data_IF_633534395245
#
_entry.id   IF_633534395245
#
_cell.length_a   1.000
_cell.length_b   1.000
_cell.length_c   1.000
_cell.angle_alpha   90.00
_cell.angle_beta   90.00
_cell.angle_gamma   90.00
#
_symmetry.space_group_name_H-M   'P 1'
#
loop_
_entity.id
_entity.type
_entity.pdbx_description
1 polymer ?
#
# COMPACT_ATOMS: atom_id res chain seq x y z
N UNK A 1 -1.30 12.38 21.66
CA UNK A 1 -3.24 11.18 21.19
C UNK A 1 -3.30 11.25 19.64
N UNK A 2 -3.07 9.87 19.11
CA UNK A 2 -3.28 10.10 17.84
C UNK A 2 -4.58 9.94 17.97
N UNK A 3 -5.33 10.60 16.64
CA UNK A 3 -6.73 10.61 16.05
C UNK A 3 -6.95 10.19 14.75
N UNK A 4 -6.24 10.17 13.60
CA UNK A 4 -5.76 8.88 12.67
C UNK A 4 -5.08 8.11 12.12
N UNK A 5 -5.48 7.30 11.53
CA UNK A 5 -4.61 6.21 11.01
C UNK A 5 -4.40 5.93 9.16
N UNK A 6 -3.37 6.06 8.71
CA UNK A 6 -3.20 6.15 7.53
C UNK A 6 -2.71 4.84 6.74
N UNK A 7 -3.24 3.82 6.13
CA UNK A 7 -2.54 2.91 5.91
C UNK A 7 -2.02 2.44 4.62
N UNK A 8 -0.77 2.29 4.27
CA UNK A 8 -0.69 1.85 3.19
C UNK A 8 -1.38 0.15 2.56
N UNK A 9 -1.43 0.08 1.18
CA UNK A 9 -2.15 -1.14 1.41
C UNK A 9 -1.53 -2.31 0.62
N UNK A 10 -0.93 -2.54 -0.16
CA UNK A 10 0.12 -3.75 -0.49
C UNK A 10 1.17 -3.86 0.28
N UNK A 11 1.21 -4.84 0.52
CA UNK A 11 2.45 -5.87 1.33
C UNK A 11 2.15 -5.35 2.75
N UNK A 12 0.84 -4.47 3.49
CA UNK A 12 0.57 -3.78 4.51
C UNK A 12 -0.98 -4.57 5.53
N UNK A 13 -1.69 -4.76 4.09
CA UNK A 13 -3.76 -4.70 4.70
C UNK A 13 -3.44 -6.05 4.02
N UNK A 14 -2.96 -5.82 2.40
CA UNK A 14 -3.05 -7.33 1.87
C UNK A 14 -1.47 -7.39 1.45
N UNK A 15 -1.54 -9.08 1.10
CA UNK A 15 -0.06 -9.58 0.72
C UNK A 15 -0.41 -10.05 -0.94
N UNK A 16 -0.37 -8.41 -1.19
CA UNK A 16 -0.68 -8.51 -2.93
C UNK A 16 0.53 -8.21 -3.32
N UNK A 17 2.04 -8.28 -2.70
CA UNK A 17 2.83 -7.93 -3.64
C UNK A 17 3.52 -9.22 -4.02
N UNK A 18 2.92 -10.59 -3.50
CA UNK A 18 3.14 -12.01 -3.35
C UNK A 18 2.22 -12.45 -5.05
N UNK A 19 0.68 -12.14 -4.99
CA UNK A 19 0.20 -12.01 -5.76
C UNK A 19 0.36 -11.47 -7.17
N UNK A 20 1.20 -9.72 -7.07
CA UNK A 20 1.72 -8.80 -8.11
C UNK A 20 3.11 -9.76 -9.01
N UNK A 21 3.70 -10.32 -7.84
CA UNK A 21 4.71 -11.12 -8.41
C UNK A 21 4.46 -12.29 -8.89
N UNK A 22 3.73 -13.08 -8.79
CA UNK A 22 2.86 -14.63 -9.21
C UNK A 22 2.00 -14.02 -11.01
N UNK A 23 1.09 -12.41 -10.71
CA UNK A 23 0.16 -12.81 -11.94
C UNK A 23 1.27 -11.46 -12.65
N UNK A 24 2.05 -10.95 -12.56
CA UNK A 24 2.86 -10.21 -13.57
C UNK A 24 3.27 -10.95 -14.65
N UNK A 25 3.41 -11.62 -14.20
CA UNK A 25 4.51 -13.28 -15.50
C UNK A 25 3.76 -13.66 -15.91
N UNK A 26 2.27 -14.10 -15.08
CA UNK A 26 1.32 -14.50 -15.90
C UNK A 26 0.85 -13.77 -17.09
N UNK A 27 0.69 -12.52 -16.77
CA UNK A 27 0.04 -11.46 -17.79
C UNK A 27 1.27 -11.22 -18.77
N UNK A 28 2.24 -10.99 -18.56
CA UNK A 28 3.25 -10.34 -19.18
C UNK A 28 3.62 -11.82 -20.36
N UNK A 29 4.00 -13.10 -19.88
CA UNK A 29 4.01 -14.28 -21.00
C UNK A 29 3.24 -14.23 -22.34
N UNK A 30 1.89 -14.20 -22.64
CA UNK A 30 1.25 -14.21 -23.99
C UNK A 30 1.84 -12.67 -24.38
N UNK A 31 2.36 -11.62 -23.99
CA UNK A 31 2.51 -10.45 -24.66
C UNK A 31 4.53 -10.77 -24.84
N UNK A 32 4.70 -11.87 -25.28
CA UNK A 32 6.23 -12.23 -25.59
C UNK A 32 7.11 -11.50 -24.59
N UNK A 33 7.05 -11.14 -23.33
CA UNK A 33 7.91 -11.14 -22.28
C UNK A 33 7.60 -11.49 -20.60
N UNK A 34 8.79 -11.50 -20.30
CA UNK A 34 8.52 -11.79 -18.92
C UNK A 34 9.68 -10.78 -17.80
N UNK A 35 9.19 -10.47 -16.72
CA UNK A 35 9.63 -9.78 -15.33
C UNK A 35 10.83 -10.68 -14.71
N UNK A 36 12.09 -10.26 -14.40
CA UNK A 36 12.70 -11.02 -13.73
C UNK A 36 12.57 -10.66 -12.21
N UNK A 37 12.82 -11.78 -11.20
CA UNK A 37 12.54 -11.74 -9.63
C UNK A 37 12.78 -10.04 -9.38
N UNK A 38 14.68 -9.84 -9.49
CA UNK A 38 15.07 -8.17 -9.33
C UNK A 38 14.16 -6.97 -9.43
N UNK A 39 13.68 -6.98 -11.04
CA UNK A 39 12.64 -6.38 -11.96
C UNK A 39 11.35 -5.91 -10.99
N UNK A 40 10.72 -7.50 -10.66
CA UNK A 40 9.74 -7.21 -9.58
C UNK A 40 10.04 -6.60 -7.50
N UNK A 41 11.14 -6.86 -7.43
CA UNK A 41 11.33 -6.53 -6.30
C UNK A 41 11.89 -4.81 -6.36
N UNK A 42 12.40 -4.05 -7.45
CA UNK A 42 13.05 -3.05 -7.61
C UNK A 42 11.31 -2.04 -7.84
N UNK A 43 10.21 -2.62 -8.13
CA UNK A 43 8.85 -2.18 -8.70
C UNK A 43 7.70 -1.87 -7.38
N UNK A 44 8.26 -2.71 -6.19
CA UNK A 44 7.13 -2.62 -5.53
C UNK A 44 6.96 -1.71 -4.48
N UNK A 45 5.44 -1.45 -4.08
CA UNK A 45 5.03 -0.18 -3.94
C UNK A 45 5.40 1.36 -4.52
N UNK A 46 6.02 1.08 -5.85
CA UNK A 46 5.83 2.10 -7.32
C UNK A 46 4.55 1.94 -7.74
N UNK A 47 3.97 3.46 -7.89
CA UNK A 47 2.89 3.18 -9.33
C UNK A 47 3.19 3.47 -10.47
N UNK A 48 2.37 2.89 -11.04
CA UNK A 48 2.25 2.73 -12.55
C UNK A 48 2.76 3.54 -13.17
N UNK A 49 2.65 4.45 -13.53
CA UNK A 49 3.74 5.38 -14.19
C UNK A 49 5.12 5.35 -13.80
N UNK A 50 5.82 5.30 -12.77
CA UNK A 50 6.75 5.14 -12.67
C UNK A 50 7.79 3.74 -13.04
N UNK A 51 6.74 2.50 -12.43
CA UNK A 51 6.59 1.29 -13.03
C UNK A 51 6.97 1.39 -14.93
N UNK A 52 6.25 2.35 -15.43
CA UNK A 52 6.57 2.28 -16.88
C UNK A 52 7.46 2.46 -17.62
N UNK A 53 8.27 3.77 -16.82
CA UNK A 53 9.56 4.09 -17.21
C UNK A 53 10.61 3.14 -16.79
N UNK A 54 10.38 2.28 -15.69
CA UNK A 54 11.64 1.51 -15.35
C UNK A 54 11.40 -0.01 -16.11
N UNK A 55 10.03 -0.30 -16.92
CA UNK A 55 9.77 -1.71 -17.63
C UNK A 55 9.83 -1.20 -19.05
N UNK A 56 9.61 0.02 -19.47
CA UNK A 56 10.18 0.33 -20.47
C UNK A 56 11.54 1.05 -20.81
N UNK A 57 12.06 0.73 -20.15
CA UNK A 57 13.81 1.33 -20.37
C UNK A 57 14.26 -0.41 -20.18
N UNK A 58 13.82 -1.34 -19.91
CA UNK A 58 14.39 -2.65 -19.57
C UNK A 58 14.10 -3.93 -20.85
N UNK A 59 12.71 -3.37 -21.05
CA UNK A 59 11.90 -4.70 -22.10
C UNK A 59 11.86 -4.17 -22.85
N UNK A 60 12.31 -4.41 -24.45
CA UNK A 60 11.88 -3.69 -25.34
C UNK A 60 10.43 -4.07 -25.97
N UNK A 61 9.77 -5.22 -25.62
CA UNK A 61 8.68 -5.94 -25.64
C UNK A 61 7.62 -4.95 -25.12
N UNK A 62 7.79 -4.87 -23.58
CA UNK A 62 7.41 -3.90 -22.83
C UNK A 62 6.12 -2.93 -23.56
N UNK A 63 4.67 -2.70 -23.27
CA UNK A 63 4.11 -2.04 -23.55
C UNK A 63 2.79 -1.80 -22.52
N UNK A 64 2.91 -1.29 -21.66
CA UNK A 64 1.75 -0.73 -20.76
C UNK A 64 1.04 -0.10 -21.11
N UNK A 65 0.07 0.19 -22.44
CA UNK A 65 -1.09 -0.04 -22.55
C UNK A 65 -2.05 -1.43 -23.02
N UNK A 66 -0.98 -2.36 -22.91
CA UNK A 66 -1.31 -3.82 -23.36
C UNK A 66 -1.00 -4.57 -21.87
N UNK A 67 -0.01 -4.57 -21.19
CA UNK A 67 0.29 -5.49 -20.10
C UNK A 67 -0.72 -4.88 -19.09
N UNK A 68 -0.78 -3.52 -18.78
CA UNK A 68 -1.70 -3.31 -17.39
C UNK A 68 -3.18 -3.91 -17.42
N UNK A 69 -3.42 -3.85 -18.85
CA UNK A 69 -4.96 -4.53 -18.72
C UNK A 69 -5.17 -6.16 -19.07
N UNK A 70 -4.06 -6.92 -19.52
CA UNK A 70 -4.05 -7.82 -19.21
C UNK A 70 -3.67 -8.37 -17.91
N UNK A 71 -2.78 -7.51 -16.82
CA UNK A 71 -2.56 -7.65 -15.46
C UNK A 71 -4.11 -7.73 -14.64
N UNK A 72 -4.45 -6.44 -14.97
CA UNK A 72 -5.79 -6.22 -14.40
C UNK A 72 -6.74 -7.17 -14.25
N UNK A 73 -6.90 -7.67 -15.29
CA UNK A 73 -7.74 -8.30 -15.81
C UNK A 73 -7.53 -10.18 -14.94
N UNK A 74 -6.47 -10.30 -14.78
CA UNK A 74 -5.50 -11.52 -14.14
C UNK A 74 -6.41 -11.30 -12.81
N UNK A 75 -5.42 -10.28 -11.70
CA UNK A 75 -5.80 -9.92 -10.66
C UNK A 75 -7.56 -9.94 -10.30
N UNK A 76 -8.39 -9.22 -11.37
CA UNK A 76 -9.81 -9.21 -11.12
C UNK A 76 -10.23 -10.66 -10.62
N UNK A 77 -9.96 -11.75 -11.99
CA UNK A 77 -10.23 -12.94 -11.74
C UNK A 77 -9.81 -13.94 -10.62
N UNK A 78 -8.80 -13.19 -10.39
CA UNK A 78 -7.84 -13.74 -8.77
C UNK A 78 -8.51 -13.75 -7.62
N UNK A 79 -8.89 -12.08 -7.55
CA UNK A 79 -9.70 -11.85 -6.29
C UNK A 79 -11.36 -12.41 -6.41
N UNK A 80 -12.08 -12.49 -7.41
CA UNK A 80 -13.20 -13.07 -7.38
C UNK A 80 -13.17 -14.30 -7.17
N UNK A 81 -12.23 -15.28 -7.71
CA UNK A 81 -12.14 -16.67 -7.19
C UNK A 81 -11.86 -16.68 -5.35
N UNK A 82 -10.49 -16.16 -5.21
CA UNK A 82 -9.81 -16.52 -3.73
C UNK A 82 -10.46 -15.40 -2.68
N UNK A 83 -10.53 -14.52 -3.09
CA UNK A 83 -10.35 -12.89 -2.14
C UNK A 83 -9.07 -12.57 -2.57
N UNK A 84 -8.93 -11.13 -1.94
CA UNK A 84 -7.17 -10.66 -2.06
C UNK A 84 -6.87 -10.95 -0.68
N UNK A 85 -5.54 -11.72 -0.52
CA UNK A 85 -5.08 -12.42 0.02
C UNK A 85 -4.69 -11.27 1.54
N UNK A 86 -5.53 -11.59 2.50
CA UNK A 86 -5.34 -10.70 3.99
C UNK A 86 -3.98 -10.67 4.61
N UNK A 87 -3.52 -9.54 5.19
CA UNK A 87 -2.66 -10.02 6.43
C UNK A 87 -3.32 -10.25 7.68
N UNK A 88 -2.30 -10.76 8.61
CA UNK A 88 -3.36 -11.50 9.90
C UNK A 88 -3.89 -10.37 11.15
N UNK A 89 -5.18 -10.61 11.08
CA UNK A 89 -5.62 -9.27 12.42
C UNK A 89 -5.98 -8.27 11.12
N UNK A 90 -6.16 -8.13 10.18
CA UNK A 90 -6.87 -6.57 9.34
C UNK A 90 -8.57 -6.29 9.70
N UNK A 91 -9.26 -7.14 9.95
CA UNK A 91 -10.43 -6.60 10.22
C UNK A 91 -10.59 -6.67 11.91
N UNK A 92 -9.77 -7.60 12.20
CA UNK A 92 -10.06 -6.84 13.86
C UNK A 92 -9.11 -5.55 14.30
N UNK A 93 -8.16 -5.43 13.58
CA UNK A 93 -7.25 -4.17 13.91
C UNK A 93 -8.37 -2.48 13.53
N UNK A 94 -8.75 -3.01 12.50
CA UNK A 94 -9.51 -1.96 11.52
C UNK A 94 -10.75 -1.63 12.95
N UNK A 95 -11.21 -2.77 13.53
CA UNK A 95 -13.09 -2.75 13.82
C UNK A 95 -12.43 -2.24 15.77
N UNK A 96 -10.90 -2.35 16.20
CA UNK A 96 -11.03 -1.72 17.18
C UNK A 96 -10.48 -0.44 17.34
N UNK A 97 -10.17 0.52 15.68
CA UNK A 97 -9.19 1.68 15.33
C UNK A 97 -10.64 2.41 15.24
N UNK A 98 -12.06 1.49 14.66
CA UNK A 98 -12.97 2.19 14.38
C UNK A 98 -13.81 2.50 16.14
N UNK A 99 -14.08 1.61 16.34
CA UNK A 99 -14.62 1.67 17.82
C UNK A 99 -14.06 2.88 18.64
N UNK A 100 -12.58 2.85 18.40
CA UNK A 100 -12.46 3.98 18.99
C UNK A 100 -12.30 5.89 18.77
N UNK A 101 -13.09 5.29 17.36
CA UNK A 101 -12.98 6.63 17.02
C UNK A 101 -11.80 6.89 16.16
N UNK A 102 -10.95 6.31 15.78
CA UNK A 102 -10.08 6.79 14.97
C UNK A 102 -10.19 7.08 13.66
N UNK A 103 -10.08 8.13 13.15
CA UNK A 103 -9.94 8.35 11.77
C UNK A 103 -9.37 7.51 10.36
N UNK A 104 -9.73 6.67 9.50
CA UNK A 104 -8.81 5.84 9.27
C UNK A 104 -8.87 6.15 7.34
N UNK A 105 -7.50 6.38 6.93
CA UNK A 105 -7.57 6.12 5.21
C UNK A 105 -6.75 5.09 4.79
N UNK A 106 -7.42 4.69 3.71
CA UNK A 106 -5.76 3.84 2.71
C UNK A 106 -5.51 5.08 1.32
N UNK A 107 -3.90 4.87 2.03
CA UNK A 107 -2.89 5.88 1.01
C UNK A 107 -2.11 4.91 0.47
N UNK A 108 -2.55 4.10 -0.88
CA UNK A 108 -1.75 3.10 -2.04
C UNK A 108 -1.31 3.79 -3.28
N UNK A 109 0.01 3.68 -3.53
CA UNK A 109 0.13 3.91 -4.90
C UNK A 109 -0.64 2.97 -5.98
N UNK A 110 -1.33 2.28 -5.66
CA UNK A 110 -2.36 1.37 -6.71
C UNK A 110 -3.43 2.29 -7.30
N UNK A 111 -3.81 2.18 -8.73
CA UNK A 111 -5.33 2.37 -9.14
C UNK A 111 -6.49 2.45 -8.21
N UNK A 112 -7.26 3.00 -8.07
CA UNK A 112 -8.32 3.16 -7.47
C UNK A 112 -9.30 2.27 -7.12
N UNK A 113 -9.39 1.62 -8.23
CA UNK A 113 -10.40 0.09 -8.74
C UNK A 113 -10.06 -1.01 -8.32
N UNK A 114 -8.38 -1.39 -7.75
CA UNK A 114 -8.06 -2.26 -7.42
C UNK A 114 -7.80 -1.89 -5.46
N UNK A 115 -7.45 -0.95 -5.01
CA UNK A 115 -8.18 -0.39 -3.75
C UNK A 115 -9.38 -1.26 -3.29
N UNK A 116 -10.31 -0.41 -4.41
CA UNK A 116 -11.68 -0.49 -3.67
C UNK A 116 -12.14 -2.07 -4.06
N UNK A 117 -11.66 -2.92 -4.90
CA UNK A 117 -11.65 -4.31 -5.38
C UNK A 117 -11.15 -4.91 -3.69
N UNK A 118 -10.05 -5.04 -3.56
CA UNK A 118 -9.17 -5.18 -2.05
C UNK A 118 -10.35 -5.25 -1.19
N UNK A 119 -10.23 -3.95 -0.76
CA UNK A 119 -10.99 -3.77 0.47
C UNK A 119 -12.69 -4.69 0.31
N UNK A 120 -13.32 -4.49 -0.54
CA UNK A 120 -14.23 -5.27 -1.31
C UNK A 120 -14.74 -6.57 -0.98
N UNK A 121 -13.66 -7.33 -1.15
CA UNK A 121 -13.25 -8.90 -0.68
C UNK A 121 -13.26 -9.18 0.21
N UNK A 122 -12.30 -8.41 1.27
CA UNK A 122 -12.18 -8.28 2.74
C UNK A 122 -13.61 -8.03 3.76
N UNK A 123 -14.37 -7.08 3.12
CA UNK A 123 -15.70 -6.20 4.12
C UNK A 123 -14.71 -5.31 4.77
N UNK A 124 -13.57 -4.79 4.37
CA UNK A 124 -12.83 -3.39 5.00
C UNK A 124 -13.18 -2.23 4.89
N UNK A 125 -13.93 -1.93 3.34
CA UNK A 125 -14.46 -0.82 2.92
C UNK A 125 -14.89 0.42 3.26
N UNK A 126 -16.03 -0.18 4.21
CA UNK A 126 -16.64 0.78 5.11
C UNK A 126 -15.72 1.00 6.26
N UNK A 127 -14.89 0.60 7.04
CA UNK A 127 -13.89 1.27 8.00
C UNK A 127 -12.91 2.51 7.11
N UNK A 128 -13.28 2.79 6.60
CA UNK A 128 -12.31 3.61 6.06
C UNK A 128 -12.80 4.84 5.21
N UNK A 129 -12.72 6.06 6.17
CA UNK A 129 -13.36 7.56 5.39
C UNK A 129 -12.81 8.17 4.48
N UNK A 130 -11.48 8.20 3.89
CA UNK A 130 -11.14 8.35 2.72
C UNK A 130 -9.77 7.16 1.61
N UNK A 131 -9.90 7.24 0.79
CA UNK A 131 -9.05 6.79 -0.29
C UNK A 131 -8.15 7.58 -0.70
N UNK A 132 -6.81 7.60 -0.57
CA UNK A 132 -6.14 8.12 -1.93
C UNK A 132 -5.32 7.29 -2.54
N UNK A 133 -5.19 7.14 -3.67
CA UNK A 133 -5.00 6.04 -5.32
C UNK A 133 -3.44 6.94 -5.76
N UNK A 134 -2.89 5.64 -6.30
CA UNK A 134 -2.03 6.64 -7.31
C UNK A 134 -2.46 6.70 -8.52
N UNK A 135 -3.73 7.23 -9.13
CA UNK A 135 -4.22 7.24 -9.87
C UNK A 135 -4.84 8.84 -10.12
N UNK A 136 -4.78 9.22 -8.63
CA UNK A 136 -5.25 11.21 -8.19
C UNK A 136 -3.93 12.07 -8.90
N UNK A 137 -3.02 11.90 -9.63
CA UNK A 137 -1.92 12.45 -10.22
C UNK A 137 -1.27 13.46 -9.18
N UNK A 138 -1.59 12.95 -8.05
CA UNK A 138 -0.13 13.64 -6.77
C UNK A 138 1.26 12.42 -6.92
N UNK A 139 2.03 13.39 -6.47
CA UNK A 139 3.54 12.84 -6.41
C UNK A 139 3.64 11.66 -5.53
N UNK A 140 3.83 10.57 -6.05
CA UNK A 140 3.88 9.27 -5.56
C UNK A 140 5.23 9.26 -4.21
N UNK A 141 4.81 7.89 -3.23
CA UNK A 141 5.68 7.64 -2.55
C UNK A 141 7.48 7.90 -2.75
N UNK A 142 8.45 8.23 -2.58
CA UNK A 142 8.46 8.49 -1.21
C UNK A 142 8.47 9.98 -1.46
N UNK A 143 7.75 10.99 -1.71
CA UNK A 143 6.99 12.10 -1.85
C UNK A 143 5.52 12.51 -0.34
N UNK A 144 5.59 13.31 0.31
CA UNK A 144 4.64 13.39 1.39
C UNK A 144 3.27 13.91 0.75
N UNK A 145 2.84 14.31 -0.81
CA UNK A 145 1.70 14.63 -0.79
C UNK A 145 0.90 13.50 -0.83
N UNK A 146 0.88 12.06 -0.74
CA UNK A 146 0.26 11.45 -0.66
C UNK A 146 -1.08 11.51 0.24
N UNK A 147 0.24 11.28 1.53
CA UNK A 147 -0.06 11.42 2.95
C UNK A 147 -0.90 12.53 3.65
N UNK A 148 0.15 13.35 3.53
CA UNK A 148 -1.02 14.83 3.89
C UNK A 148 -2.57 15.09 2.92
N UNK A 149 -2.50 14.50 1.77
CA UNK A 149 -4.15 14.24 0.91
C UNK A 149 -4.59 13.80 1.79
N UNK A 150 -3.93 12.82 2.29
CA UNK A 150 -4.83 11.33 2.91
C UNK A 150 -5.48 11.85 5.14
N UNK A 151 -4.30 12.56 5.31
CA UNK A 151 -4.94 13.28 6.69
C UNK A 151 -5.94 14.59 5.95
N UNK A 152 -5.49 15.51 5.38
CA UNK A 152 -6.71 16.55 5.05
C UNK A 152 -8.12 15.71 4.60
N UNK A 153 -8.03 14.72 4.24
CA UNK A 153 -9.47 14.19 3.85
C UNK A 153 -10.26 13.58 5.19
N UNK A 154 -9.05 13.01 5.97
CA UNK A 154 -10.09 12.87 7.07
C UNK A 154 -10.16 13.49 8.41
N UNK A 155 -9.92 15.15 7.98
CA UNK A 155 -9.84 16.02 8.43
C UNK A 155 -9.07 15.88 10.04
N UNK A 156 -7.79 15.51 9.80
CA UNK A 156 -6.99 15.09 10.82
C UNK A 156 -5.53 15.68 10.70
N UNK A 157 -5.03 17.13 11.30
CA UNK A 157 -3.70 17.44 11.33
C UNK A 157 -2.91 16.19 11.00
N UNK A 158 -1.83 16.23 10.27
CA UNK A 158 -0.57 15.43 9.92
C UNK A 158 0.05 14.88 11.20
N UNK A 159 0.27 15.85 12.11
CA UNK A 159 1.04 15.19 13.31
C UNK A 159 0.19 14.69 14.45
N UNK A 160 -0.63 14.05 14.20
CA UNK A 160 -1.85 13.63 14.98
C UNK A 160 -2.50 12.51 14.24
N UNK A 161 -1.38 11.90 13.22
CA UNK A 161 -1.90 10.75 12.21
C UNK A 161 -0.80 10.02 12.77
N UNK A 162 -0.96 8.64 12.52
CA UNK A 162 0.18 7.35 12.35
C UNK A 162 -0.13 7.24 10.96
N UNK A 163 1.15 6.75 10.18
CA UNK A 163 1.27 6.12 8.90
C UNK A 163 1.65 4.89 9.37
N UNK A 164 1.02 3.85 8.76
CA UNK A 164 1.44 2.20 9.00
C UNK A 164 1.84 2.02 7.42
N UNK A 165 2.96 1.43 7.17
CA UNK A 165 3.99 1.11 6.24
C UNK A 165 4.59 -0.42 5.93
N UNK A 166 4.83 -0.73 5.25
CA UNK A 166 5.77 -1.71 4.91
C UNK A 166 6.92 -1.58 4.51
N UNK A 167 6.86 -0.45 3.86
CA UNK A 167 8.38 0.33 2.76
C UNK A 167 9.03 1.09 3.35
N UNK A 168 10.26 1.27 2.97
CA UNK A 168 11.18 2.34 3.05
C UNK A 168 10.81 3.94 2.72
N UNK A 169 10.09 3.12 1.53
CA UNK A 169 9.58 5.00 -0.05
C UNK A 169 8.52 5.68 1.31
N UNK A 170 7.48 4.51 1.90
CA UNK A 170 6.44 4.67 2.36
C UNK A 170 6.72 5.39 3.73
N UNK A 171 7.51 4.83 4.73
CA UNK A 171 7.84 5.22 5.55
C UNK A 171 8.78 6.76 5.60
N UNK A 172 9.13 7.05 4.75
CA UNK A 172 10.06 8.11 4.09
C UNK A 172 8.78 9.38 4.03
N UNK A 173 7.60 8.71 3.27
CA UNK A 173 6.88 9.66 2.76
C UNK A 173 6.15 10.33 3.76
N UNK A 174 6.08 9.17 5.01
CA UNK A 174 5.12 9.41 6.56
C UNK A 174 5.99 10.07 6.79
N UNK A 175 7.51 10.17 7.19
CA UNK A 175 8.16 10.55 8.38
C UNK A 175 8.72 12.64 7.36
N UNK A 176 8.95 12.28 6.27
CA UNK A 176 8.61 14.03 5.93
C UNK A 176 7.24 14.92 5.67
N UNK A 177 6.16 13.99 5.45
CA UNK A 177 4.83 14.80 6.05
C UNK A 177 4.60 15.15 7.47
N UNK A 178 5.33 14.67 8.56
CA UNK A 178 5.71 15.09 9.47
C UNK A 178 4.54 14.14 10.64
N UNK A 179 3.76 12.75 9.89
CA UNK A 179 3.39 11.85 10.36
C UNK A 179 3.78 10.82 11.62
N UNK A 180 3.79 10.26 12.69
CA UNK A 180 4.02 9.04 13.40
C UNK A 180 4.07 8.33 12.65
N UNK A 181 5.57 7.67 12.27
CA UNK A 181 5.13 6.11 11.25
C UNK A 181 5.74 5.19 11.97
N UNK A 182 4.85 4.03 11.70
CA UNK A 182 5.13 2.39 12.15
C UNK A 182 5.22 1.81 11.10
N UNK A 183 7.11 0.99 11.07
CA UNK A 183 6.78 -0.12 10.20
C UNK A 183 5.99 -1.64 10.74
N UNK A 184 5.67 -2.14 9.69
CA UNK A 184 4.88 -3.63 9.72
C UNK A 184 6.17 -4.13 8.79
N UNK A 185 7.01 -5.12 8.94
CA UNK A 185 7.65 -5.41 7.90
C UNK A 185 7.34 -6.51 7.13
N UNK A 186 7.28 -6.66 5.76
CA UNK A 186 6.66 -8.34 4.61
C UNK A 186 8.13 -8.07 3.79
N UNK A 187 7.99 -8.35 2.85
CA UNK A 187 9.08 -8.57 1.92
C UNK A 187 10.62 -7.98 2.30
N UNK A 188 10.56 -6.34 2.71
CA UNK A 188 11.62 -5.71 3.38
C UNK A 188 11.46 -6.21 4.68
N UNK A 189 13.15 -6.76 4.87
CA UNK A 189 13.37 -6.33 6.85
C UNK A 189 13.20 -4.78 6.81
N UNK A 190 13.18 -4.96 8.48
CA UNK A 190 13.58 -3.36 8.91
C UNK A 190 15.01 -3.62 9.39
N UNK A 191 15.65 -2.35 9.21
CA UNK A 191 17.02 -2.45 9.45
C UNK A 191 17.36 -0.98 10.37
N UNK A 192 17.96 -1.44 10.71
CA UNK A 192 18.66 0.34 11.53
C UNK A 192 18.60 1.76 10.79
N UNK A 193 19.08 1.34 9.32
CA UNK A 193 19.25 2.75 8.61
C UNK A 193 17.31 3.16 8.49
N UNK A 194 17.00 2.37 8.54
CA UNK A 194 15.55 2.93 8.69
C UNK A 194 14.72 4.00 10.08
N UNK A 195 15.62 3.68 11.45
CA UNK A 195 15.79 4.40 12.34
C UNK A 195 15.34 6.12 12.29
N UNK A 196 16.04 6.35 11.30
CA UNK A 196 15.60 8.02 11.44
C UNK A 196 14.24 8.24 10.80
N UNK A 197 13.51 7.44 10.28
CA UNK A 197 12.37 7.43 9.91
C UNK A 197 11.09 6.78 9.97
N UNK A 198 11.49 5.98 11.10
CA UNK A 198 10.58 4.61 11.74
C UNK A 198 10.23 5.30 13.32
N UNK A 199 9.06 5.69 13.64
CA UNK A 199 8.93 5.81 15.28
C UNK A 199 9.12 4.38 15.89
N UNK A 200 8.00 3.61 15.23
CA UNK A 200 7.99 2.10 15.85
C UNK A 200 8.03 1.22 14.84
N UNK A 201 8.38 -0.30 15.19
CA UNK A 201 8.31 -0.97 14.51
C UNK A 201 7.54 -1.81 15.03
N UNK A 202 6.27 -2.70 14.30
CA UNK A 202 5.28 -3.87 15.05
C UNK A 202 5.28 -5.07 14.28
N UNK A 203 4.98 -6.11 14.61
CA UNK A 203 5.57 -7.11 13.66
C UNK A 203 3.83 -7.51 12.99
N UNK A 204 2.84 -7.01 13.39
CA UNK A 204 1.38 -7.56 13.33
C UNK A 204 0.67 -6.25 12.99
N UNK A 205 -0.48 -6.34 11.63
CA UNK A 205 -1.63 -5.00 11.98
C UNK A 205 -2.18 -4.69 13.42
N UNK A 206 -2.26 -5.88 14.52
CA UNK A 206 -2.84 -5.86 15.76
C UNK A 206 -2.03 -4.81 16.89
N UNK A 207 -0.44 -5.45 16.41
CA UNK A 207 0.36 -4.27 17.75
C UNK A 207 0.54 -3.09 17.49
N UNK A 208 0.64 -2.47 15.81
CA UNK A 208 0.48 -1.65 15.34
C UNK A 208 -1.40 -0.55 15.69
N UNK A 209 -1.81 -1.57 15.84
CA UNK A 209 -3.37 -0.89 16.02
C UNK A 209 -3.21 -0.78 17.87
N UNK A 210 -3.23 -1.18 18.88
CA UNK A 210 -2.31 -1.59 19.72
C UNK A 210 -1.92 -0.25 20.30
N UNK A 211 -0.42 0.25 19.39
CA UNK A 211 0.77 0.95 19.71
C UNK A 211 -0.29 2.76 19.13
N UNK A 212 -1.56 2.67 18.56
CA UNK A 212 -1.93 4.10 18.02
C UNK A 212 -3.02 4.07 19.39
N UNK A 213 -3.77 3.53 20.26
CA UNK A 213 -4.45 3.54 21.00
C UNK A 213 -3.63 3.38 21.84
N UNK A 214 -2.49 3.40 22.13
CA UNK A 214 -1.83 3.97 23.90
C UNK A 214 -1.27 4.88 23.68
N UNK A 215 -1.12 6.10 22.28
CA UNK A 215 -0.30 7.79 22.07
C UNK A 215 -1.54 7.93 21.95
#
# INVERSE_FOLDING_TARGET
>A
MLKAALFDMDGLLFDTEAMYARLANEAARPLGFAFTEQMILDTLGVNETDCNAYYGSRIPAYRAETFWPAYHAAADRYVAEHGAPQKPYLLETLQGLHAAGVRMAVVSASPRADVLRNLRSAGAETYFDAIVSGDLGLPGKPRPDMYLRGAALVGVPIGQCAVLEDSPHGLRAGRDAGAYTIMIPDLRPYTDELAPICDCVCLTLREAGEAILCR
#
